data_IF_440825399254
#
_entry.id   IF_440825399254
#
_cell.length_a   1.000
_cell.length_b   1.000
_cell.length_c   1.000
_cell.angle_alpha   90.00
_cell.angle_beta   90.00
_cell.angle_gamma   90.00
#
_symmetry.space_group_name_H-M   'P 1'
#
loop_
_entity.id
_entity.type
_entity.pdbx_description
1 polymer ?
#
# COMPACT_ATOMS: atom_id res chain seq x y z
N UNK A 1 13.50 5.93 2.20
CA UNK A 1 12.79 7.26 2.74
C UNK A 1 11.59 6.24 3.02
N UNK A 2 11.42 6.74 4.35
CA UNK A 2 9.80 6.13 5.39
C UNK A 2 8.40 6.04 4.34
N UNK A 3 8.80 5.44 3.08
CA UNK A 3 7.23 5.58 2.95
C UNK A 3 7.11 7.40 1.80
N UNK A 4 7.94 7.83 2.34
CA UNK A 4 7.54 9.21 1.33
C UNK A 4 8.37 9.08 -0.30
N UNK A 5 7.08 9.53 -1.25
CA UNK A 5 7.37 9.33 -2.53
C UNK A 5 8.47 10.84 -3.34
N UNK A 6 9.73 10.12 -3.50
CA UNK A 6 10.45 11.50 -3.94
C UNK A 6 11.21 11.21 -4.67
N UNK A 7 11.51 12.30 -5.14
CA UNK A 7 12.91 12.87 -6.50
C UNK A 7 13.77 13.26 -6.13
N UNK A 8 15.12 13.22 -6.67
CA UNK A 8 16.06 13.66 -6.21
C UNK A 8 16.52 14.69 -7.75
N UNK A 9 16.29 15.88 -7.45
CA UNK A 9 16.72 17.12 -8.51
C UNK A 9 18.27 18.00 -8.37
N UNK A 10 19.54 17.24 -8.70
CA UNK A 10 20.44 17.88 -8.15
C UNK A 10 20.77 17.58 -6.55
N UNK A 11 20.67 18.54 -6.16
CA UNK A 11 21.14 18.39 -4.51
C UNK A 11 19.26 18.38 -3.70
N UNK A 12 18.46 18.57 -4.44
CA UNK A 12 17.43 19.03 -3.72
C UNK A 12 16.63 17.28 -3.36
N UNK A 13 15.96 17.08 -2.61
CA UNK A 13 14.93 16.03 -2.28
C UNK A 13 14.16 16.70 -2.61
N UNK A 14 13.15 16.43 -3.54
CA UNK A 14 11.34 16.76 -4.25
C UNK A 14 10.51 15.48 -3.57
N UNK A 15 9.88 16.05 -2.72
CA UNK A 15 8.46 15.60 -2.49
C UNK A 15 7.46 15.79 -3.39
N UNK A 16 7.17 14.34 -3.99
CA UNK A 16 6.07 14.85 -5.42
C UNK A 16 4.91 14.67 -4.80
N UNK A 17 3.94 15.35 -5.83
CA UNK A 17 2.53 15.30 -5.27
C UNK A 17 1.35 14.23 -4.91
N UNK A 18 2.23 12.78 -4.86
CA UNK A 18 1.28 11.84 -4.65
C UNK A 18 1.99 11.66 -2.77
N UNK A 19 2.44 12.33 -2.22
CA UNK A 19 2.21 12.88 -0.69
C UNK A 19 1.25 13.42 -0.62
N UNK A 20 0.75 13.90 0.87
CA UNK A 20 0.16 14.14 1.11
C UNK A 20 0.29 15.91 2.06
N UNK A 21 0.08 16.71 2.02
CA UNK A 21 0.03 18.10 2.65
C UNK A 21 0.61 17.68 3.77
N UNK A 22 0.04 17.32 4.59
CA UNK A 22 0.37 16.52 6.10
C UNK A 22 1.74 15.49 6.24
N UNK A 23 2.11 15.21 5.13
CA UNK A 23 3.29 14.22 4.72
C UNK A 23 4.46 15.35 4.77
N UNK A 24 4.42 16.60 3.62
CA UNK A 24 5.37 17.72 3.77
C UNK A 24 5.35 18.05 5.21
N UNK A 25 4.48 18.44 5.88
CA UNK A 25 4.25 19.32 7.19
C UNK A 25 5.21 18.80 8.13
N UNK A 26 4.68 16.90 8.63
CA UNK A 26 5.33 16.31 8.93
C UNK A 26 6.46 15.98 8.90
N UNK A 27 7.11 15.90 7.73
CA UNK A 27 9.07 15.93 7.18
C UNK A 27 9.67 16.89 7.68
N UNK A 28 8.91 17.77 7.63
CA UNK A 28 9.67 19.56 7.70
C UNK A 28 9.30 19.43 9.17
N UNK A 29 8.62 19.29 10.37
CA UNK A 29 8.47 18.96 11.51
C UNK A 29 9.74 18.03 12.55
N UNK A 30 9.89 16.89 11.62
CA UNK A 30 10.74 15.81 11.84
C UNK A 30 12.14 16.23 11.60
N UNK A 31 12.33 16.83 10.75
CA UNK A 31 13.92 17.16 10.60
C UNK A 31 14.17 18.54 11.34
N UNK A 32 13.16 19.71 11.45
CA UNK A 32 13.02 20.17 12.17
C UNK A 32 13.82 19.68 14.02
N UNK A 33 12.53 18.77 13.88
CA UNK A 33 13.07 18.57 15.78
C UNK A 33 14.03 17.38 15.95
N UNK A 34 14.67 16.63 15.17
CA UNK A 34 16.20 15.96 14.87
C UNK A 34 17.34 17.01 15.11
N UNK A 35 16.86 18.03 14.72
CA UNK A 35 17.96 19.06 14.47
C UNK A 35 19.18 19.46 13.16
N UNK A 36 18.24 18.62 11.81
CA UNK A 36 18.64 18.34 11.07
C UNK A 36 18.58 19.74 9.97
N UNK A 37 20.13 20.37 9.77
CA UNK A 37 19.94 21.66 9.28
C UNK A 37 19.19 21.42 7.71
N UNK A 38 18.21 22.34 7.43
CA UNK A 38 17.51 21.77 5.98
C UNK A 38 17.13 23.46 5.87
N UNK A 39 17.19 23.68 4.17
CA UNK A 39 16.42 24.65 3.53
C UNK A 39 15.64 24.14 2.59
N UNK A 40 14.91 24.54 3.12
CA UNK A 40 13.19 24.45 2.27
C UNK A 40 12.93 25.49 1.47
N UNK A 41 12.18 24.85 -0.12
CA UNK A 41 11.48 26.02 -1.02
C UNK A 41 10.29 24.92 -1.03
N UNK A 42 9.01 25.66 -0.35
CA UNK A 42 7.84 24.71 -0.96
C UNK A 42 7.69 23.10 -0.58
N UNK A 43 7.79 22.27 -1.71
CA UNK A 43 7.76 20.78 -1.56
C UNK A 43 9.25 20.09 -2.05
N UNK A 44 10.30 20.78 -1.92
CA UNK A 44 11.61 20.27 -1.75
C UNK A 44 12.45 20.96 -1.39
N UNK A 45 13.88 20.44 -0.66
CA UNK A 45 14.52 20.33 0.47
C UNK A 45 15.83 20.21 0.27
N UNK A 46 17.16 21.01 0.35
CA UNK A 46 18.46 20.18 0.59
C UNK A 46 18.83 19.93 2.38
N UNK A 47 19.67 19.28 2.58
CA UNK A 47 20.04 18.95 4.00
C UNK A 47 20.91 19.77 3.67
N UNK A 48 21.69 20.62 4.41
CA UNK A 48 22.93 21.63 4.68
C UNK A 48 24.16 20.94 5.47
N UNK A 49 24.28 19.66 5.18
CA UNK A 49 25.94 18.57 5.86
C UNK A 49 26.07 18.17 4.42
N UNK A 50 27.33 18.02 4.88
CA UNK A 50 28.11 17.06 4.08
C UNK A 50 28.42 15.71 3.92
N UNK A 51 27.60 15.50 5.31
CA UNK A 51 27.76 14.08 5.84
C UNK A 51 26.94 14.05 6.74
N UNK A 52 25.48 13.05 6.67
CA UNK A 52 24.43 12.59 7.18
C UNK A 52 24.81 11.90 8.29
N UNK A 53 24.57 12.01 9.63
CA UNK A 53 24.85 10.73 10.54
C UNK A 53 23.81 9.59 10.32
N UNK A 54 24.38 8.38 10.63
CA UNK A 54 23.73 6.99 10.41
C UNK A 54 22.96 7.11 11.66
N UNK A 55 23.38 7.58 12.82
CA UNK A 55 22.65 8.03 14.29
C UNK A 55 21.40 8.74 13.26
N UNK A 56 21.60 9.54 12.86
CA UNK A 56 20.04 10.64 12.46
C UNK A 56 19.58 9.88 11.40
N UNK A 57 19.74 9.20 10.35
CA UNK A 57 19.01 8.32 9.61
C UNK A 57 18.03 7.24 10.37
N UNK A 58 18.73 6.39 11.67
CA UNK A 58 18.57 5.47 12.55
C UNK A 58 17.29 6.19 13.41
N UNK A 59 17.23 7.51 13.55
CA UNK A 59 16.40 8.49 13.88
C UNK A 59 15.27 8.92 13.38
N UNK A 60 15.36 8.91 11.78
CA UNK A 60 14.24 9.11 11.01
C UNK A 60 13.69 7.51 10.29
N UNK A 61 14.33 6.51 10.92
CA UNK A 61 13.46 5.30 9.98
C UNK A 61 12.82 4.94 11.38
N UNK A 62 13.20 4.91 12.47
CA UNK A 62 12.88 4.25 13.97
C UNK A 62 11.72 5.24 14.64
N UNK A 63 10.89 6.50 13.87
CA UNK A 63 9.88 7.15 14.17
C UNK A 63 8.95 5.98 14.34
N UNK A 64 7.87 6.30 16.18
CA UNK A 64 6.97 5.24 15.57
C UNK A 64 5.49 5.77 14.78
N UNK A 65 5.12 4.82 14.19
CA UNK A 65 3.51 4.94 13.49
C UNK A 65 2.59 5.60 14.61
N UNK A 66 1.34 5.61 13.95
CA UNK A 66 0.32 5.62 15.14
C UNK A 66 -0.28 4.46 14.75
N UNK A 67 -1.04 4.02 15.99
CA UNK A 67 -2.32 3.14 15.66
C UNK A 67 -3.24 3.42 15.36
N UNK A 68 -3.81 2.29 13.73
CA UNK A 68 -4.74 2.39 13.36
C UNK A 68 -5.14 4.00 12.39
N UNK A 69 -4.12 4.43 11.55
CA UNK A 69 -4.40 5.68 11.25
C UNK A 69 -5.42 6.18 10.55
N UNK A 70 -6.28 5.34 9.70
CA UNK A 70 -7.70 5.40 9.19
C UNK A 70 -8.81 4.54 9.70
N UNK A 71 -9.79 5.14 9.63
CA UNK A 71 -11.36 4.66 10.34
C UNK A 71 -12.09 4.93 9.03
N UNK A 72 -13.12 3.88 8.75
CA UNK A 72 -13.32 3.69 7.82
C UNK A 72 -15.15 2.96 8.11
N UNK A 73 -15.55 3.86 7.84
CA UNK A 73 -17.75 3.37 7.43
C UNK A 73 -17.78 2.33 6.79
N UNK A 74 -19.04 1.68 7.24
CA UNK A 74 -18.99 0.47 6.32
C UNK A 74 -19.77 0.37 4.90
N UNK A 75 -20.13 1.28 4.56
CA UNK A 75 -20.02 1.93 3.02
C UNK A 75 -18.99 1.95 2.45
N UNK A 76 -17.73 1.97 3.09
CA UNK A 76 -16.45 1.91 2.32
C UNK A 76 -15.86 -0.35 1.82
N UNK A 77 -17.18 -0.45 2.34
CA UNK A 77 -16.58 -2.08 2.22
C UNK A 77 -17.91 -2.44 0.79
N UNK A 78 -18.52 -1.59 0.16
CA UNK A 78 -19.14 -2.14 -0.59
C UNK A 78 -18.87 -1.99 -2.02
N UNK A 79 -19.16 -2.99 -2.61
CA UNK A 79 -18.85 -3.01 -4.42
C UNK A 79 -18.97 -1.37 -5.40
N UNK A 80 -19.68 -0.60 -4.49
CA UNK A 80 -19.69 0.89 -4.95
C UNK A 80 -18.66 1.55 -4.97
N UNK A 81 -17.47 1.21 -3.72
CA UNK A 81 -16.94 2.11 -3.36
C UNK A 81 -15.61 1.31 -3.62
N UNK A 82 -15.33 -0.12 -4.05
CA UNK A 82 -14.32 -0.83 -4.59
C UNK A 82 -14.56 -0.41 -6.26
N UNK A 83 -15.47 0.13 -7.17
CA UNK A 83 -15.95 -0.24 -8.87
C UNK A 83 -15.21 1.13 -9.26
N UNK A 84 -15.91 2.09 -8.18
CA UNK A 84 -15.53 3.56 -8.42
C UNK A 84 -14.07 4.07 -7.98
N UNK A 85 -13.76 3.33 -7.15
CA UNK A 85 -12.42 4.32 -6.35
C UNK A 85 -11.26 4.05 -7.57
N UNK A 86 -10.77 4.96 -8.12
CA UNK A 86 -9.45 5.00 -8.89
C UNK A 86 -7.90 5.21 -7.69
N UNK A 87 -7.76 5.90 -6.92
CA UNK A 87 -7.34 5.74 -5.95
C UNK A 87 -7.53 5.04 -4.42
N UNK A 88 -6.53 4.78 -3.57
CA UNK A 88 -6.83 3.91 -2.40
C UNK A 88 -6.71 5.58 -1.21
N UNK A 89 -6.94 5.60 0.07
CA UNK A 89 -7.00 6.45 0.85
C UNK A 89 -5.38 6.99 0.97
N UNK A 90 -4.99 7.98 0.54
CA UNK A 90 -4.16 9.02 1.43
C UNK A 90 -3.76 9.09 2.70
N UNK A 91 -2.53 8.13 2.65
CA UNK A 91 -2.46 7.89 4.62
C UNK A 91 -1.21 9.01 4.23
N UNK A 92 -0.45 9.33 5.96
CA UNK A 92 0.61 9.58 6.16
C UNK A 92 1.85 8.40 6.25
N UNK A 93 2.71 8.30 5.57
CA UNK A 93 4.18 8.11 5.67
C UNK A 93 4.54 7.86 6.89
N UNK A 94 4.55 8.90 7.87
CA UNK A 94 5.38 9.20 9.34
C UNK A 94 4.07 8.84 10.31
N UNK A 95 2.85 8.33 10.14
CA UNK A 95 1.90 7.90 10.73
C UNK A 95 1.75 6.27 10.53
N UNK A 96 2.59 5.47 9.27
CA UNK A 96 2.70 4.27 9.38
C UNK A 96 3.98 3.41 10.32
N UNK A 97 3.90 2.15 10.52
CA UNK A 97 4.77 1.38 10.35
C UNK A 97 6.24 1.50 9.17
N UNK A 98 7.27 1.91 9.25
CA UNK A 98 8.48 1.96 8.88
C UNK A 98 8.63 1.07 8.11
N UNK A 99 8.34 -0.08 8.40
CA UNK A 99 8.61 -1.14 7.15
C UNK A 99 7.49 -1.31 6.14
N UNK A 100 6.70 -0.91 6.82
CA UNK A 100 5.02 -0.85 5.53
C UNK A 100 4.67 0.04 5.10
N UNK A 101 5.10 0.99 5.56
CA UNK A 101 4.47 2.70 5.00
C UNK A 101 4.59 2.63 3.42
N UNK A 102 6.06 2.57 2.41
CA UNK A 102 6.12 2.43 1.02
C UNK A 102 4.77 1.22 0.54
N UNK A 103 5.06 0.01 1.29
CA UNK A 103 3.86 -1.12 0.66
C UNK A 103 2.52 -0.29 0.85
N UNK A 104 2.20 0.19 1.96
CA UNK A 104 0.60 0.47 2.30
C UNK A 104 0.40 1.78 1.13
N UNK A 105 1.04 2.62 1.21
CA UNK A 105 0.85 4.23 0.34
C UNK A 105 1.14 3.98 -0.99
N UNK A 106 1.69 2.78 -1.51
CA UNK A 106 1.85 2.42 -3.05
C UNK A 106 0.69 0.94 -3.31
N UNK A 107 -0.21 0.75 -2.65
CA UNK A 107 -1.39 -0.35 -3.00
C UNK A 107 -2.21 0.66 -3.02
N UNK A 108 -2.31 1.49 -2.31
CA UNK A 108 -3.12 2.81 -2.86
C UNK A 108 -3.08 3.70 -3.48
N UNK A 109 -1.85 4.29 -4.04
CA UNK A 109 -1.44 4.72 -5.55
C UNK A 109 -1.47 3.81 -6.22
N UNK A 110 -1.85 2.41 -6.47
CA UNK A 110 -2.09 1.30 -7.49
C UNK A 110 -3.72 0.88 -7.56
N UNK A 111 -4.52 2.26 -6.63
CA UNK A 111 -6.33 1.73 -6.85
C UNK A 111 -6.29 0.91 -5.48
N UNK A 112 -5.50 -0.13 -4.71
CA UNK A 112 -5.81 -1.46 -3.91
C UNK A 112 -5.92 -0.33 -2.46
N UNK A 113 -7.72 0.02 -2.14
CA UNK A 113 -7.31 0.39 -0.88
C UNK A 113 -6.67 -0.39 0.71
N UNK A 114 -5.72 0.31 0.87
CA UNK A 114 -5.10 0.14 2.18
C UNK A 114 -5.36 0.52 3.45
N UNK A 115 -5.64 -0.13 4.15
CA UNK A 115 -5.60 0.79 5.75
C UNK A 115 -4.53 1.64 6.40
N UNK A 116 -3.77 0.16 6.77
CA UNK A 116 -2.98 0.24 7.74
C UNK A 116 -1.95 -1.01 7.57
N UNK A 117 -0.89 -0.84 7.82
CA UNK A 117 0.27 -1.91 7.63
C UNK A 117 0.40 -2.11 8.88
N UNK A 118 1.38 -3.31 9.95
CA UNK A 118 1.90 -3.63 10.71
C UNK A 118 2.97 -4.62 10.08
N UNK A 119 4.48 -4.47 10.46
CA UNK A 119 5.45 -5.19 10.54
C UNK A 119 5.84 -6.63 12.01
N UNK A 120 4.03 -6.52 12.17
CA UNK A 120 4.82 -7.88 13.44
C UNK A 120 5.49 -7.40 14.45
N UNK A 121 5.66 -6.61 14.43
CA UNK A 121 6.84 -6.04 16.17
C UNK A 121 6.73 -6.95 17.15
N UNK A 122 7.17 -8.22 17.26
CA UNK A 122 6.83 -8.92 18.48
C UNK A 122 5.72 -10.06 18.44
N UNK A 123 5.11 -10.82 17.54
CA UNK A 123 4.90 -12.21 17.68
C UNK A 123 3.99 -12.61 16.77
N UNK A 124 3.01 -11.57 16.49
CA UNK A 124 2.11 -11.64 15.29
C UNK A 124 2.92 -11.17 13.65
N UNK A 125 1.88 -12.31 12.60
CA UNK A 125 2.15 -12.66 11.73
C UNK A 125 2.12 -10.80 10.98
N UNK A 126 3.55 -10.62 10.31
CA UNK A 126 3.41 -9.18 9.39
C UNK A 126 2.39 -8.98 8.47
N UNK A 127 1.22 -7.75 8.17
CA UNK A 127 0.32 -7.43 7.42
C UNK A 127 -0.20 -6.66 7.08
N UNK A 128 -1.06 -6.15 6.21
CA UNK A 128 -1.81 -4.69 5.61
C UNK A 128 -2.81 -5.17 5.45
N UNK A 129 -3.91 -4.40 6.02
CA UNK A 129 -5.01 -4.45 6.21
C UNK A 129 -5.98 -3.38 4.78
N UNK A 130 -6.91 -3.87 4.02
CA UNK A 130 -7.32 -3.61 3.04
C UNK A 130 -8.96 -3.14 3.38
N UNK A 131 -9.65 -2.75 2.50
CA UNK A 131 -10.65 -2.34 2.48
C UNK A 131 -12.06 -2.91 2.17
N UNK A 132 -11.82 -4.64 2.89
CA UNK A 132 -13.23 -5.19 2.16
C UNK A 132 -12.63 -6.49 1.45
N UNK A 133 -13.23 -7.07 1.44
CA UNK A 133 -13.04 -8.59 0.71
C UNK A 133 -12.94 -8.33 -0.92
N UNK A 134 -13.42 -7.50 -1.63
CA UNK A 134 -12.68 -6.87 -3.13
C UNK A 134 -11.53 -6.66 -3.01
N UNK A 135 -11.32 -6.43 -2.23
CA UNK A 135 -9.96 -5.15 -2.46
C UNK A 135 -9.19 -6.28 -2.23
N UNK A 136 -8.89 -7.38 -1.52
CA UNK A 136 -8.09 -8.68 -1.11
C UNK A 136 -8.37 -9.59 -2.58
N UNK A 137 -9.71 -9.92 -3.38
CA UNK A 137 -10.08 -10.81 -4.23
C UNK A 137 -9.34 -9.80 -5.54
N UNK A 138 -9.34 -8.16 -5.60
CA UNK A 138 -8.11 -7.64 -6.45
C UNK A 138 -6.86 -7.54 -6.32
N UNK A 139 -6.25 -7.52 -4.91
CA UNK A 139 -4.93 -7.77 -4.89
C UNK A 139 -4.47 -9.21 -5.27
N UNK A 140 -5.14 -10.58 -5.11
CA UNK A 140 -4.49 -12.13 -5.57
C UNK A 140 -4.84 -11.93 -7.30
N UNK A 141 -5.62 -11.27 -7.83
CA UNK A 141 -5.39 -11.16 -9.45
C UNK A 141 -4.17 -10.25 -9.96
N UNK A 142 -3.31 -9.41 -9.07
CA UNK A 142 -2.43 -8.27 -9.64
C UNK A 142 -1.20 -8.90 -9.17
N UNK A 143 -1.13 -9.77 -8.01
CA UNK A 143 -0.08 -10.43 -7.43
C UNK A 143 0.02 -11.55 -8.35
N UNK A 144 -0.88 -12.56 -8.88
CA UNK A 144 -0.33 -13.16 -9.76
C UNK A 144 -0.03 -12.81 -10.90
N UNK A 145 -0.67 -11.32 -11.79
CA UNK A 145 0.08 -11.06 -13.03
C UNK A 145 1.50 -10.31 -12.59
N UNK A 146 1.40 -9.57 -11.44
CA UNK A 146 2.99 -8.92 -11.29
C UNK A 146 3.90 -9.70 -10.26
N UNK A 147 3.50 -10.08 -9.70
CA UNK A 147 4.45 -10.59 -9.00
C UNK A 147 5.24 -11.78 -8.98
N UNK A 148 4.76 -12.56 -10.12
CA UNK A 148 5.13 -14.14 -10.26
C UNK A 148 7.13 -13.70 -10.65
N UNK A 149 7.99 -13.16 -10.57
CA UNK A 149 9.19 -13.01 -10.90
C UNK A 149 9.90 -12.00 -9.88
N UNK A 150 9.00 -11.96 -8.04
CA UNK A 150 9.73 -11.00 -7.22
C UNK A 150 10.34 -12.53 -6.49
N UNK A 151 11.59 -12.49 -5.66
CA UNK A 151 11.86 -12.98 -4.70
C UNK A 151 11.82 -12.76 -3.76
N UNK A 152 11.07 -12.85 -2.67
CA UNK A 152 10.46 -12.54 -1.58
C UNK A 152 10.80 -13.47 -0.73
N UNK A 153 11.66 -13.29 0.27
CA UNK A 153 11.71 -14.17 1.44
C UNK A 153 10.48 -14.77 2.27
N UNK A 154 9.39 -14.25 2.53
CA UNK A 154 8.13 -14.83 2.80
C UNK A 154 6.64 -14.72 1.83
N UNK A 155 6.36 -15.62 1.85
CA UNK A 155 4.92 -15.98 1.05
C UNK A 155 4.07 -15.05 2.01
N UNK A 156 3.44 -14.19 1.02
CA UNK A 156 2.65 -13.19 1.41
C UNK A 156 1.29 -13.45 0.90
N UNK A 157 0.08 -13.97 1.54
CA UNK A 157 -1.17 -14.10 1.11
C UNK A 157 -2.52 -13.54 1.83
N UNK A 158 -3.53 -13.05 0.71
CA UNK A 158 -4.70 -12.56 0.92
C UNK A 158 -5.49 -13.64 2.14
N UNK A 159 -5.87 -12.71 3.31
CA UNK A 159 -6.77 -13.66 4.29
C UNK A 159 -7.96 -13.06 4.31
N UNK A 160 -8.94 -13.65 4.29
CA UNK A 160 -10.51 -12.94 4.71
C UNK A 160 -11.23 -12.83 5.72
N UNK A 161 -10.72 -13.27 6.76
CA UNK A 161 -10.86 -13.50 8.33
C UNK A 161 -10.66 -12.33 9.10
N UNK A 162 -11.19 -10.97 8.63
CA UNK A 162 -10.80 -10.13 9.34
C UNK A 162 -11.73 -8.91 9.71
N UNK A 163 -11.61 -8.28 10.48
CA UNK A 163 -12.99 -6.96 10.78
C UNK A 163 -12.81 -6.11 9.68
N UNK A 164 -12.06 -5.50 8.70
CA UNK A 164 -11.74 -4.90 7.78
C UNK A 164 -12.07 -5.70 6.50
N UNK A 165 -12.52 -7.10 6.41
CA UNK A 165 -12.73 -8.06 5.44
C UNK A 165 -12.33 -8.96 4.47
N UNK A 166 -10.78 -7.83 4.70
CA UNK A 166 -9.30 -8.67 3.99
C UNK A 166 -8.05 -7.88 4.59
N UNK A 167 -7.01 -8.89 4.63
CA UNK A 167 -5.81 -8.44 4.64
C UNK A 167 -4.83 -9.34 3.68
N UNK A 168 -3.81 -8.45 3.77
CA UNK A 168 -2.75 -9.32 2.99
C UNK A 168 -1.23 -9.60 4.32
N UNK A 169 -0.94 -10.86 4.19
CA UNK A 169 -0.37 -11.37 5.54
C UNK A 169 0.86 -12.25 5.10
N UNK A 170 2.32 -11.79 5.75
CA UNK A 170 3.14 -12.92 5.84
C UNK A 170 2.86 -14.15 6.40
N UNK A 171 3.40 -15.30 5.63
CA UNK A 171 3.26 -16.67 6.05
C UNK A 171 4.38 -17.32 6.29
N UNK A 172 5.00 -17.90 7.33
CA UNK A 172 5.79 -18.43 7.84
C UNK A 172 5.92 -19.41 9.15
N UNK A 173 6.25 -20.07 9.39
CA UNK A 173 6.43 -20.73 10.64
C UNK A 173 7.77 -20.64 11.38
N UNK A 174 7.82 -19.33 12.04
CA UNK A 174 9.25 -19.16 12.95
C UNK A 174 9.14 -17.38 13.25
N UNK A 175 10.15 -17.38 13.55
CA UNK A 175 10.11 -15.49 13.96
C UNK A 175 10.62 -14.57 12.72
N UNK A 176 9.96 -13.57 12.79
CA UNK A 176 10.00 -12.78 11.81
C UNK A 176 11.34 -11.51 11.77
N UNK A 177 11.88 -11.62 10.43
CA UNK A 177 12.69 -11.05 10.64
C UNK A 177 12.83 -9.34 9.82
N UNK A 178 12.81 -8.35 10.76
CA UNK A 178 12.51 -7.18 10.32
C UNK A 178 13.22 -6.62 8.96
N UNK A 179 13.82 -7.03 8.95
CA UNK A 179 14.69 -6.73 7.53
C UNK A 179 14.75 -7.28 6.25
N UNK A 180 14.19 -8.45 6.76
CA UNK A 180 13.76 -9.13 5.41
C UNK A 180 12.23 -8.75 4.61
N UNK A 181 11.21 -8.51 6.14
CA UNK A 181 9.68 -8.16 5.94
C UNK A 181 10.34 -6.76 5.11
N UNK A 182 11.12 -5.61 5.61
CA UNK A 182 11.62 -4.30 5.04
C UNK A 182 11.97 -4.60 3.47
N UNK A 183 12.55 -5.30 3.23
CA UNK A 183 12.89 -5.82 1.77
C UNK A 183 11.86 -6.66 0.53
N UNK A 184 11.51 -7.15 1.46
CA UNK A 184 10.11 -7.82 0.51
C UNK A 184 9.02 -6.78 0.35
N UNK A 185 8.58 -5.66 1.31
CA UNK A 185 7.59 -5.09 1.20
C UNK A 185 7.92 -3.86 -0.16
N UNK A 186 9.85 -3.55 0.34
CA UNK A 186 9.74 -2.36 -0.93
C UNK A 186 9.83 -3.22 -2.04
N UNK A 187 10.03 -4.25 -2.34
CA UNK A 187 9.94 -5.03 -3.87
C UNK A 187 8.64 -4.79 -4.33
N UNK A 188 7.27 -5.54 -3.70
CA UNK A 188 6.35 -5.27 -4.02
C UNK A 188 5.79 -3.91 -4.43
N UNK A 189 6.67 -2.84 -3.63
CA UNK A 189 6.17 -1.65 -3.51
C UNK A 189 6.61 -1.08 -4.71
N UNK A 190 8.01 -1.50 -5.36
CA UNK A 190 8.25 -0.81 -6.13
C UNK A 190 7.77 -1.46 -7.61
N UNK A 191 7.47 -2.44 -7.77
CA UNK A 191 6.19 -3.44 -8.58
C UNK A 191 5.40 -2.37 -8.87
N UNK A 192 4.39 -2.63 -7.84
CA UNK A 192 3.22 -1.56 -7.93
C UNK A 192 3.36 0.38 -8.20
N UNK A 193 4.46 0.71 -7.90
CA UNK A 193 4.86 2.05 -8.25
C UNK A 193 4.36 2.11 -9.78
N UNK A 194 5.36 0.94 -10.26
CA UNK A 194 5.92 1.01 -11.68
C UNK A 194 4.52 0.89 -12.77
N UNK A 195 3.69 -0.05 -12.31
CA UNK A 195 2.58 -0.51 -12.71
C UNK A 195 1.43 -0.05 -12.49
N UNK A 196 1.43 0.95 -11.28
CA UNK A 196 0.25 1.72 -10.90
C UNK A 196 -0.86 2.42 -11.97
N UNK A 197 -0.20 3.00 -12.75
CA UNK A 197 -1.23 3.51 -13.48
C UNK A 197 -1.96 2.29 -14.72
N UNK A 198 -1.24 1.35 -15.04
CA UNK A 198 -1.71 0.55 -15.67
C UNK A 198 -2.49 -1.03 -14.66
N UNK A 199 -2.50 -0.81 -13.53
CA UNK A 199 -4.00 -1.44 -12.45
C UNK A 199 -4.35 -0.61 -12.23
N UNK A 200 -4.65 0.54 -12.28
CA UNK A 200 -5.98 1.58 -11.98
C UNK A 200 -6.46 1.31 -13.10
N UNK A 201 -6.03 1.42 -14.07
CA UNK A 201 -6.92 1.42 -15.42
C UNK A 201 -7.56 0.07 -15.98
N UNK A 202 -6.78 -0.98 -15.55
CA UNK A 202 -7.42 -2.01 -15.57
C UNK A 202 -8.39 -2.80 -14.72
N UNK A 203 -8.44 -2.02 -13.21
CA UNK A 203 -9.51 -2.42 -12.33
C UNK A 203 -10.69 -1.35 -13.20
N UNK A 204 -10.53 -0.31 -13.52
CA UNK A 204 -11.48 0.65 -13.99
C UNK A 204 -12.34 -0.22 -15.92
N UNK A 205 -11.65 -0.45 -16.12
CA UNK A 205 -11.82 -1.19 -17.49
C UNK A 205 -13.16 -2.47 -16.91
N UNK A 206 -12.43 -2.95 -15.68
CA UNK A 206 -12.40 -4.38 -15.59
C UNK A 206 -14.03 -4.77 -14.98
N UNK A 207 -14.45 -3.48 -13.96
CA UNK A 207 -15.17 -3.57 -13.01
C UNK A 207 -16.04 -1.72 -13.10
N UNK A 208 -17.75 -2.79 -13.25
CA UNK A 208 -18.19 -1.24 -12.96
C UNK A 208 -19.25 -1.23 -11.65
N UNK A 209 -20.00 -0.42 -12.09
CA UNK A 209 -21.05 -0.16 -10.73
C UNK A 209 -22.04 -0.76 -11.26
N UNK A 210 -22.60 -1.28 -12.40
CA UNK A 210 -23.44 -2.03 -12.96
C UNK A 210 -24.25 -2.51 -11.56
N UNK A 211 -25.59 -2.77 -11.67
CA UNK A 211 -26.41 -3.70 -10.99
C UNK A 211 -25.75 -5.00 -11.43
N UNK A 212 -25.79 -5.53 -12.56
CA UNK A 212 -25.45 -6.83 -12.67
C UNK A 212 -23.59 -7.09 -12.21
N UNK A 213 -23.25 -6.34 -12.21
CA UNK A 213 -21.70 -6.77 -11.66
C UNK A 213 -21.85 -6.93 -10.14
N UNK A 214 -22.60 -5.71 -9.47
CA UNK A 214 -22.77 -5.89 -7.66
C UNK A 214 -23.40 -6.92 -7.69
N UNK A 215 -24.50 -7.65 -8.17
CA UNK A 215 -25.22 -8.76 -7.78
C UNK A 215 -24.58 -10.00 -7.54
N UNK A 216 -23.73 -10.32 -9.31
CA UNK A 216 -23.15 -10.99 -9.06
C UNK A 216 -21.76 -11.58 -8.19
N UNK A 217 -20.92 -10.56 -7.66
CA UNK A 217 -20.10 -10.22 -6.86
C UNK A 217 -20.59 -10.58 -5.37
N UNK A 218 -21.81 -9.85 -5.52
CA UNK A 218 -22.38 -9.77 -4.09
C UNK A 218 -22.88 -11.61 -3.88
N UNK A 219 -23.81 -12.34 -4.94
CA UNK A 219 -23.64 -13.45 -4.89
C UNK A 219 -22.46 -14.68 -4.61
N UNK A 220 -21.59 -14.08 -4.94
CA UNK A 220 -20.12 -15.18 -4.96
C UNK A 220 -19.89 -14.52 -3.28
N UNK A 221 -19.90 -13.75 -2.93
CA UNK A 221 -19.27 -13.27 -1.57
C UNK A 221 -20.06 -13.91 -0.36
N UNK A 222 -22.05 -14.40 -0.90
CA UNK A 222 -22.72 -14.75 -0.32
C UNK A 222 -22.38 -16.68 -0.24
N UNK A 223 -22.34 -17.37 -0.81
CA UNK A 223 -21.92 -18.48 -0.92
C UNK A 223 -20.38 -18.79 -0.45
N UNK A 224 -19.84 -18.32 0.06
CA UNK A 224 -18.98 -18.26 0.53
C UNK A 224 -17.30 -18.59 -0.23
N UNK A 225 -17.72 -18.55 -1.63
CA UNK A 225 -16.64 -18.83 -2.34
C UNK A 225 -15.97 -17.66 -3.19
N UNK A 226 -15.10 -17.13 -1.87
CA UNK A 226 -14.04 -15.83 -2.17
C UNK A 226 -12.93 -16.62 -3.33
N UNK A 227 -12.60 -17.79 -3.45
CA UNK A 227 -12.34 -18.16 -4.48
C UNK A 227 -12.42 -18.31 -5.82
N UNK A 228 -13.96 -18.31 -6.17
CA UNK A 228 -14.71 -17.90 -7.54
C UNK A 228 -15.10 -16.29 -7.46
N UNK A 229 -14.98 -15.73 -6.02
CA UNK A 229 -14.79 -14.10 -6.59
C UNK A 229 -13.40 -13.80 -7.39
N UNK A 230 -12.51 -14.48 -6.84
CA UNK A 230 -11.19 -13.95 -7.36
C UNK A 230 -11.29 -14.72 -8.97
N UNK A 231 -11.89 -15.95 -9.13
CA UNK A 231 -11.77 -16.22 -10.37
C UNK A 231 -12.40 -15.20 -11.08
N UNK A 232 -13.62 -15.34 -11.21
CA UNK A 232 -14.68 -14.10 -12.23
C UNK A 232 -13.92 -13.04 -11.69
N UNK A 233 -13.15 -12.41 -10.94
CA UNK A 233 -12.59 -10.76 -10.96
C UNK A 233 -11.08 -11.21 -12.34
N UNK A 234 -10.60 -12.20 -11.74
CA UNK A 234 -9.16 -12.53 -13.26
C UNK A 234 -9.54 -12.85 -14.39
N UNK A 235 -10.85 -13.49 -14.62
CA UNK A 235 -11.80 -13.82 -16.04
C UNK A 235 -12.19 -12.29 -16.39
N UNK A 236 -12.86 -11.00 -15.27
CA UNK A 236 -13.38 -9.97 -16.15
C UNK A 236 -11.86 -9.41 -16.57
N UNK A 237 -10.81 -8.91 -15.64
CA UNK A 237 -9.49 -8.34 -16.01
C UNK A 237 -8.68 -8.97 -17.37
N UNK A 238 -9.03 -10.14 -17.41
CA UNK A 238 -8.64 -10.96 -19.13
C UNK A 238 -9.26 -10.88 -19.95
N UNK A 239 -10.66 -10.32 -19.95
CA UNK A 239 -11.42 -9.60 -21.12
C UNK A 239 -10.83 -8.51 -21.35
N UNK A 240 -9.81 -7.72 -21.02
CA UNK A 240 -9.44 -6.58 -21.12
C UNK A 240 -8.21 -6.51 -21.49
N UNK A 241 -7.15 -7.79 -21.51
CA UNK A 241 -5.76 -7.75 -21.74
C UNK A 241 -6.00 -8.24 -23.66
N UNK A 242 -7.42 -9.38 -23.53
CA UNK A 242 -7.26 -9.22 -25.08
C UNK A 242 -7.43 -8.02 -26.00
N UNK A 243 -7.81 -6.75 -25.59
CA UNK A 243 -7.92 -6.10 -26.15
C UNK A 243 -7.17 -4.44 -25.72
N UNK A 244 -5.61 -4.71 -25.37
CA UNK A 244 -4.61 -3.54 -25.34
C UNK A 244 -3.42 -4.52 -26.30
#
# INVERSE_FOLDING_TARGET
>A
MRGLFVETKGDFIVLTEENTSADIMKTKRLLNDLGIPTFWQGNQFQILVSRFPIAAMKKIINVPGKEFPVHMEGYHFKWRAFAQRRFGIKVNALDLDANMAMFVKTLNLAGITALAGCSGHHRYPPNVQLSGVYQGAWFKVIQEKYFSGLNLHYTWEVHFDNGSGSCIRAVETGRWDMSLIYQDTVQMAEVLQKYAAEIRELKKSSFKRSKEMKETAGKLLKEEHVEALVEWMTEQAEKQFSLI
#
